data_IF_680734371771
#
_entry.id   IF_680734371771
#
_cell.length_a   1.000
_cell.length_b   1.000
_cell.length_c   1.000
_cell.angle_alpha   90.00
_cell.angle_beta   90.00
_cell.angle_gamma   90.00
#
_symmetry.space_group_name_H-M   'P 1'
#
loop_
_entity.id
_entity.type
_entity.pdbx_description
1 polymer ?
#
# COMPACT_ATOMS: atom_id res chain seq x y z
N UNK A 1 12.87 12.70 70.62
CA UNK A 1 11.57 13.18 71.56
C UNK A 1 10.17 13.43 70.16
N UNK A 2 9.59 12.92 70.71
CA UNK A 2 7.88 12.84 69.71
C UNK A 2 7.59 12.30 68.66
N UNK A 3 7.55 11.11 69.11
CA UNK A 3 6.56 10.10 67.80
C UNK A 3 5.05 10.60 67.22
N UNK A 4 4.64 11.13 66.37
CA UNK A 4 3.22 10.49 66.20
C UNK A 4 3.19 9.60 65.05
N UNK A 5 2.18 8.76 65.73
CA UNK A 5 1.21 7.73 65.44
C UNK A 5 -0.21 8.60 64.84
N UNK A 6 -0.21 8.18 63.57
CA UNK A 6 -1.33 8.35 63.57
C UNK A 6 -2.08 7.06 61.82
N UNK A 7 -2.70 6.23 62.73
CA UNK A 7 -3.58 4.89 61.88
C UNK A 7 -5.36 6.07 61.82
N UNK A 8 -5.80 5.38 60.85
CA UNK A 8 -7.01 5.59 60.54
C UNK A 8 -6.74 5.62 58.91
N UNK A 9 -7.66 4.60 57.91
CA UNK A 9 -8.85 3.56 58.54
C UNK A 9 -9.60 2.97 57.30
N UNK A 10 -9.19 2.02 56.96
CA UNK A 10 -10.22 1.20 55.72
C UNK A 10 -11.84 1.53 55.83
N UNK A 11 -12.61 1.75 54.97
CA UNK A 11 -13.62 0.82 54.62
C UNK A 11 -13.69 0.09 53.14
N UNK A 12 -13.89 -1.16 53.96
CA UNK A 12 -14.22 -2.20 52.93
C UNK A 12 -15.86 -2.15 52.66
N UNK A 13 -16.48 -1.97 51.34
CA UNK A 13 -17.54 -1.74 50.44
C UNK A 13 -17.74 -3.31 49.52
N UNK A 14 -18.48 -4.28 50.64
CA UNK A 14 -18.84 -5.29 49.89
C UNK A 14 -20.48 -5.05 49.34
N UNK A 15 -20.54 -5.48 48.35
CA UNK A 15 -21.87 -5.68 47.75
C UNK A 15 -21.83 -5.69 46.01
N UNK A 16 -22.29 -6.51 45.14
CA UNK A 16 -23.22 -7.57 45.25
C UNK A 16 -23.32 -8.35 44.06
N UNK A 17 -23.28 -9.45 43.92
CA UNK A 17 -23.52 -10.58 42.92
C UNK A 17 -25.43 -9.78 42.46
N UNK A 18 -26.02 -9.87 41.51
CA UNK A 18 -27.52 -10.59 40.94
C UNK A 18 -27.03 -10.51 39.25
N UNK A 19 -27.49 -12.21 39.76
CA UNK A 19 -27.61 -12.97 38.73
C UNK A 19 -29.33 -13.00 38.23
N UNK A 20 -29.82 -12.49 37.44
CA UNK A 20 -30.88 -13.18 37.06
C UNK A 20 -30.78 -13.10 35.38
N UNK A 21 -30.37 -13.85 34.12
CA UNK A 21 -31.26 -14.93 33.98
C UNK A 21 -33.39 -14.32 33.16
N UNK A 22 -32.91 -14.67 32.06
CA UNK A 22 -34.27 -14.91 30.81
C UNK A 22 -35.18 -13.90 30.60
N UNK A 23 -35.11 -13.35 29.66
CA UNK A 23 -36.44 -13.13 28.38
C UNK A 23 -36.71 -13.47 27.47
N UNK A 24 -37.19 -14.40 26.93
CA UNK A 24 -37.52 -15.17 25.89
C UNK A 24 -38.39 -14.58 24.84
N UNK A 25 -37.96 -14.45 23.30
CA UNK A 25 -38.91 -14.65 22.57
C UNK A 25 -40.27 -13.00 22.43
N UNK A 26 -39.93 -12.05 21.43
CA UNK A 26 -41.42 -11.29 20.51
C UNK A 26 -41.21 -11.49 19.33
N UNK A 27 -41.63 -12.13 18.27
CA UNK A 27 -41.99 -12.29 17.01
C UNK A 27 -42.95 -11.24 17.23
N UNK A 28 -42.99 -10.44 15.82
CA UNK A 28 -44.23 -9.67 15.06
C UNK A 28 -44.03 -9.76 13.66
N UNK A 29 -44.70 -10.97 13.34
CA UNK A 29 -44.68 -11.33 11.98
C UNK A 29 -45.96 -9.95 11.51
N UNK A 30 -45.30 -9.73 10.44
CA UNK A 30 -46.02 -8.82 9.41
C UNK A 30 -46.35 -9.91 8.46
N UNK A 31 -47.57 -10.25 8.08
CA UNK A 31 -48.14 -10.92 7.11
C UNK A 31 -48.57 -9.95 5.87
N UNK A 32 -48.11 -9.75 5.06
CA UNK A 32 -49.10 -9.19 4.18
C UNK A 32 -49.56 -10.15 2.92
N UNK A 33 -50.74 -9.95 3.56
CA UNK A 33 -51.48 -10.43 2.25
C UNK A 33 -51.60 -10.42 0.49
N UNK A 34 -51.43 -11.32 -0.40
CA UNK A 34 -51.34 -11.34 -1.40
C UNK A 34 -52.89 -11.58 -1.91
N UNK A 35 -53.04 -10.09 -2.46
CA UNK A 35 -54.44 -9.98 -3.23
C UNK A 35 -54.31 -10.44 -4.17
N UNK A 36 -55.16 -11.71 -4.62
CA UNK A 36 -55.46 -12.68 -5.99
C UNK A 36 -56.55 -11.92 -6.86
N UNK A 37 -56.26 -11.47 -7.88
CA UNK A 37 -57.08 -10.91 -9.08
C UNK A 37 -57.30 -11.71 -10.16
N UNK A 38 -58.32 -12.03 -9.95
CA UNK A 38 -59.36 -13.22 -10.95
C UNK A 38 -59.40 -12.35 -12.15
N UNK A 39 -59.01 -12.68 -12.99
CA UNK A 39 -59.37 -11.68 -14.63
C UNK A 39 -60.44 -12.96 -15.34
N UNK A 40 -61.60 -12.49 -15.65
CA UNK A 40 -62.51 -13.33 -15.97
C UNK A 40 -62.23 -13.32 -17.68
N UNK A 41 -62.51 -14.53 -18.04
CA UNK A 41 -62.58 -14.77 -19.50
C UNK A 41 -64.13 -13.90 -19.89
N UNK A 42 -63.60 -13.82 -21.02
CA UNK A 42 -64.80 -13.63 -21.93
C UNK A 42 -64.65 -13.43 -23.45
N UNK A 43 -65.11 -14.32 -24.27
CA UNK A 43 -65.89 -14.75 -25.60
C UNK A 43 -66.00 -13.38 -26.59
N UNK A 44 -65.77 -13.28 -27.49
CA UNK A 44 -65.90 -13.10 -28.67
C UNK A 44 -65.04 -13.16 -30.13
N UNK A 45 -65.35 -14.43 -30.44
CA UNK A 45 -65.27 -15.07 -32.20
C UNK A 45 -65.31 -13.65 -33.13
N UNK A 46 -64.82 -13.40 -33.39
CA UNK A 46 -65.10 -12.74 -35.09
C UNK A 46 -63.74 -13.03 -36.15
N UNK A 47 -64.11 -14.25 -37.19
CA UNK A 47 -62.75 -14.19 -37.84
C UNK A 47 -62.52 -12.88 -39.29
N UNK A 48 -61.56 -12.97 -39.10
CA UNK A 48 -60.89 -11.92 -40.53
C UNK A 48 -60.02 -12.68 -41.26
N UNK A 49 -59.89 -13.08 -42.43
CA UNK A 49 -58.98 -14.07 -43.79
C UNK A 49 -57.65 -13.36 -43.68
N UNK A 50 -57.03 -14.63 -43.46
CA UNK A 50 -55.76 -14.40 -43.35
C UNK A 50 -55.09 -14.29 -44.95
N UNK A 51 -54.99 -13.17 -45.54
CA UNK A 51 -54.33 -12.96 -47.07
C UNK A 51 -52.99 -13.55 -46.62
N UNK A 52 -52.08 -14.14 -47.46
CA UNK A 52 -50.76 -14.60 -47.42
C UNK A 52 -49.77 -13.48 -47.78
N UNK A 53 -49.21 -12.64 -47.15
CA UNK A 53 -48.31 -12.01 -47.37
C UNK A 53 -47.09 -12.89 -47.50
N UNK A 54 -46.34 -13.36 -48.79
CA UNK A 54 -44.97 -13.74 -49.33
C UNK A 54 -44.18 -13.08 -48.22
N UNK A 55 -43.14 -13.52 -47.95
CA UNK A 55 -42.03 -13.70 -47.41
C UNK A 55 -41.16 -11.89 -48.09
N UNK A 56 -41.25 -11.23 -47.60
CA UNK A 56 -40.08 -10.05 -47.73
C UNK A 56 -38.83 -10.86 -47.60
N UNK A 57 -37.95 -10.79 -48.64
CA UNK A 57 -36.75 -11.05 -48.57
C UNK A 57 -35.58 -9.92 -48.26
N UNK A 58 -35.62 -9.77 -46.64
CA UNK A 58 -34.63 -8.85 -45.91
C UNK A 58 -33.37 -8.93 -46.71
N UNK A 59 -33.45 -7.68 -47.55
CA UNK A 59 -31.80 -7.71 -48.05
C UNK A 59 -31.03 -6.78 -47.27
N UNK A 60 -30.23 -8.04 -46.16
CA UNK A 60 -28.74 -7.71 -45.25
C UNK A 60 -28.09 -6.84 -46.12
N UNK A 61 -27.97 -5.44 -45.94
CA UNK A 61 -26.69 -4.83 -46.40
C UNK A 61 -25.42 -5.60 -46.25
N UNK A 62 -24.79 -6.44 -47.06
CA UNK A 62 -23.32 -6.59 -46.95
C UNK A 62 -22.14 -6.03 -46.00
N UNK A 63 -23.14 -6.67 -44.53
CA UNK A 63 -22.19 -5.81 -43.78
C UNK A 63 -20.80 -5.81 -44.24
N UNK A 64 -19.94 -4.55 -44.63
CA UNK A 64 -18.52 -4.29 -44.74
C UNK A 64 -17.77 -5.07 -43.76
N UNK A 65 -16.78 -5.76 -43.68
CA UNK A 65 -16.25 -5.99 -42.64
C UNK A 65 -15.24 -4.79 -41.74
N UNK A 66 -16.02 -4.49 -41.24
CA UNK A 66 -14.96 -3.34 -40.22
C UNK A 66 -15.08 -4.48 -38.88
N UNK A 67 -13.56 -4.84 -38.72
CA UNK A 67 -13.00 -5.79 -37.64
C UNK A 67 -13.62 -4.45 -36.41
N UNK A 68 -14.28 -5.86 -35.44
CA UNK A 68 -15.16 -5.45 -34.49
C UNK A 68 -14.57 -4.76 -33.44
N UNK A 69 -14.90 -3.16 -33.93
CA UNK A 69 -14.02 -2.59 -32.62
C UNK A 69 -14.48 -2.36 -31.51
N UNK A 70 -13.67 -2.94 -30.03
CA UNK A 70 -14.72 -2.92 -28.96
C UNK A 70 -14.34 -1.63 -28.18
N UNK A 71 -15.72 -1.07 -27.34
CA UNK A 71 -15.43 0.06 -26.77
C UNK A 71 -15.11 -0.07 -25.43
N UNK A 72 -14.37 -0.01 -24.19
CA UNK A 72 -13.88 0.16 -23.08
C UNK A 72 -14.45 1.23 -22.08
N UNK A 73 -15.05 1.26 -21.09
CA UNK A 73 -14.97 2.05 -20.30
C UNK A 73 -14.05 2.13 -19.06
N UNK A 74 -12.96 3.25 -18.63
CA UNK A 74 -12.22 3.01 -17.50
C UNK A 74 -12.04 3.86 -16.55
N UNK A 75 -10.71 3.74 -16.24
CA UNK A 75 -9.92 4.69 -15.68
C UNK A 75 -8.36 4.92 -15.55
N UNK A 76 -8.09 6.07 -15.46
CA UNK A 76 -6.53 6.11 -15.29
C UNK A 76 -6.32 5.44 -13.99
N UNK A 77 -5.17 4.74 -14.03
CA UNK A 77 -4.53 4.13 -12.70
C UNK A 77 -3.02 4.07 -12.72
N UNK A 78 -2.23 3.99 -11.56
CA UNK A 78 -1.01 3.75 -11.14
C UNK A 78 -0.45 2.40 -10.55
N UNK A 79 0.49 2.45 -11.66
CA UNK A 79 0.75 0.54 -11.25
C UNK A 79 1.34 0.96 -9.58
N UNK A 80 1.26 -0.38 -8.41
CA UNK A 80 0.97 -0.34 -6.88
C UNK A 80 3.15 0.08 -7.02
N UNK A 81 3.93 -0.80 -8.34
CA UNK A 81 5.19 0.16 -7.74
C UNK A 81 5.65 1.72 -8.16
N UNK A 82 4.23 2.53 -8.64
CA UNK A 82 4.53 3.16 -9.08
C UNK A 82 4.20 4.80 -7.78
N UNK A 83 3.23 3.86 -7.08
CA UNK A 83 2.83 4.28 -5.66
C UNK A 83 3.37 3.82 -4.44
N UNK A 84 3.86 4.95 -3.70
CA UNK A 84 4.29 4.59 -2.36
C UNK A 84 3.76 5.26 -1.23
N UNK A 85 3.67 4.46 0.28
CA UNK A 85 3.29 5.54 1.45
C UNK A 85 4.89 5.40 2.11
N UNK A 86 4.74 6.52 2.53
CA UNK A 86 5.91 6.94 3.39
C UNK A 86 5.71 7.14 4.83
N UNK A 87 5.87 5.77 5.44
CA UNK A 87 5.37 5.80 6.90
C UNK A 87 7.14 5.88 7.43
N UNK A 88 6.87 5.87 8.96
CA UNK A 88 7.85 6.33 10.25
C UNK A 88 8.29 4.90 10.52
N UNK A 89 9.42 4.91 10.45
CA UNK A 89 10.06 3.09 10.82
C UNK A 89 10.18 3.35 12.48
N UNK A 90 10.70 4.93 12.77
CA UNK A 90 10.70 4.94 14.19
C UNK A 90 9.88 6.21 14.79
N UNK A 91 9.02 6.18 15.77
CA UNK A 91 8.34 7.44 16.14
C UNK A 91 9.44 8.50 16.43
N UNK A 92 8.42 9.33 16.19
CA UNK A 92 8.83 10.98 17.12
C UNK A 92 8.50 12.09 16.98
N UNK A 93 8.52 13.22 17.55
CA UNK A 93 7.81 14.47 17.37
C UNK A 93 8.84 15.13 15.83
N UNK A 94 7.95 15.14 15.11
CA UNK A 94 8.20 15.50 13.99
C UNK A 94 8.35 17.86 13.90
N UNK A 95 10.08 17.73 13.68
CA UNK A 95 10.58 19.00 13.52
C UNK A 95 10.88 19.94 12.33
N UNK A 96 10.67 19.01 10.88
CA UNK A 96 10.75 19.88 9.94
C UNK A 96 9.64 18.96 9.05
N UNK A 97 9.42 19.63 8.26
CA UNK A 97 8.80 19.19 6.78
C UNK A 97 8.47 20.15 5.38
N UNK A 98 9.51 20.25 5.12
CA UNK A 98 10.22 21.13 3.60
C UNK A 98 9.41 20.65 2.41
N UNK A 99 8.42 19.63 2.66
CA UNK A 99 7.51 19.34 1.28
C UNK A 99 6.31 19.89 1.66
N UNK A 100 5.27 19.89 0.16
CA UNK A 100 3.65 20.04 0.44
C UNK A 100 2.94 19.00 -0.39
N UNK A 101 1.58 18.55 -0.27
CA UNK A 101 0.93 18.46 -1.01
C UNK A 101 1.21 18.42 -2.53
N UNK A 102 1.65 17.72 -3.76
CA UNK A 102 1.48 18.47 -5.07
C UNK A 102 3.53 18.96 -5.57
N UNK A 103 4.12 18.76 -4.43
CA UNK A 103 5.41 19.20 -4.82
C UNK A 103 6.45 17.58 -5.57
N UNK A 104 6.87 17.89 -6.45
CA UNK A 104 7.99 16.88 -7.04
C UNK A 104 9.07 16.59 -6.04
N UNK A 105 9.74 15.36 -5.45
CA UNK A 105 10.53 14.87 -4.73
C UNK A 105 11.34 14.02 -5.34
N UNK A 106 12.65 13.67 -5.23
CA UNK A 106 13.55 13.10 -5.86
C UNK A 106 13.72 11.58 -4.96
N UNK A 107 13.73 10.51 -5.23
CA UNK A 107 14.72 9.54 -4.52
C UNK A 107 15.50 9.42 -3.89
N UNK A 108 15.39 9.32 -2.45
CA UNK A 108 16.05 9.91 -1.62
C UNK A 108 16.39 11.23 -0.52
N UNK A 109 15.11 12.02 -1.55
CA UNK A 109 15.41 13.64 -0.47
C UNK A 109 14.04 13.77 0.54
N UNK A 110 14.93 14.12 1.06
CA UNK A 110 14.56 14.35 2.52
C UNK A 110 13.27 15.22 2.62
N UNK A 111 11.70 14.35 2.98
CA UNK A 111 10.82 14.95 3.25
C UNK A 111 10.18 15.18 4.76
N UNK A 112 11.06 15.39 5.55
CA UNK A 112 10.92 15.41 7.33
C UNK A 112 12.26 15.10 7.62
N UNK A 113 11.63 15.53 9.29
CA UNK A 113 12.78 15.06 9.74
C UNK A 113 12.32 15.03 11.53
N UNK A 114 12.68 13.98 12.13
CA UNK A 114 11.84 13.54 13.18
C UNK A 114 12.77 13.68 14.15
N UNK A 115 12.33 14.57 16.32
CA UNK A 115 13.71 13.95 16.89
C UNK A 115 12.95 12.76 17.73
N UNK A 116 13.93 12.06 17.95
CA UNK A 116 13.59 11.05 19.17
C UNK A 116 14.73 10.71 20.02
N UNK A 117 14.42 10.74 21.54
CA UNK A 117 15.62 10.37 22.23
C UNK A 117 16.31 8.91 22.18
N UNK A 118 15.89 7.55 21.93
CA UNK A 118 15.58 6.32 21.67
C UNK A 118 16.69 6.42 20.15
N UNK A 119 16.44 7.20 19.11
CA UNK A 119 17.66 7.13 17.87
C UNK A 119 19.32 7.65 18.08
N UNK A 120 18.69 8.88 19.48
CA UNK A 120 20.02 9.19 19.92
C UNK A 120 20.87 8.21 20.69
N UNK A 121 20.02 7.14 21.58
CA UNK A 121 20.08 6.71 22.21
C UNK A 121 21.22 4.86 20.87
N UNK A 122 20.40 4.79 20.15
CA UNK A 122 21.20 3.64 19.57
C UNK A 122 22.05 4.01 18.46
N UNK A 123 22.62 5.30 18.44
CA UNK A 123 23.44 5.77 17.77
C UNK A 123 24.84 5.60 18.77
N UNK A 124 24.90 6.07 20.39
CA UNK A 124 25.11 5.61 21.13
C UNK A 124 26.08 4.14 21.12
N UNK A 125 24.85 3.19 21.02
CA UNK A 125 25.27 1.97 21.53
C UNK A 125 26.21 1.67 20.64
N UNK A 126 25.59 1.81 19.11
CA UNK A 126 26.76 1.61 18.12
C UNK A 126 27.89 1.90 17.79
N UNK A 127 27.89 3.25 18.60
CA UNK A 127 29.87 3.99 18.47
C UNK A 127 30.38 3.01 19.60
N UNK A 128 29.90 3.06 21.13
CA UNK A 128 30.42 2.18 22.16
C UNK A 128 30.72 0.62 21.68
N UNK A 129 29.93 -0.03 21.21
CA UNK A 129 30.01 -1.44 20.91
C UNK A 129 30.76 -1.28 19.85
N UNK A 130 31.39 -0.16 18.84
CA UNK A 130 32.17 -0.56 17.58
C UNK A 130 33.72 -0.39 18.40
N UNK A 131 33.97 0.91 19.53
CA UNK A 131 35.20 0.72 19.86
C UNK A 131 35.34 -0.21 21.23
N UNK A 132 34.37 -0.95 21.79
CA UNK A 132 34.83 -2.12 22.24
C UNK A 132 35.16 -3.44 21.41
N UNK A 133 34.72 -3.64 20.59
CA UNK A 133 34.74 -4.67 19.24
C UNK A 133 36.16 -4.50 19.07
N UNK A 134 36.71 -3.49 18.81
CA UNK A 134 38.11 -3.15 18.07
C UNK A 134 39.45 -3.36 19.27
N UNK A 135 39.07 -3.43 20.59
CA UNK A 135 39.22 -3.47 21.24
C UNK A 135 39.36 -4.93 21.95
N UNK A 136 38.36 -5.65 21.88
CA UNK A 136 38.85 -6.99 22.38
C UNK A 136 38.89 -7.40 21.25
N UNK A 137 38.76 -7.69 19.98
CA UNK A 137 39.10 -8.35 18.59
C UNK A 137 40.99 -8.12 19.22
N UNK A 138 41.61 -7.07 19.26
CA UNK A 138 43.47 -6.72 19.31
C UNK A 138 43.42 -7.77 20.63
N UNK A 139 42.34 -7.67 21.85
CA UNK A 139 43.07 -8.39 22.73
C UNK A 139 43.08 -10.47 22.18
N UNK A 140 41.76 -10.59 21.80
CA UNK A 140 41.64 -11.89 21.28
C UNK A 140 42.69 -12.41 20.77
N UNK A 141 43.37 -11.61 19.47
CA UNK A 141 44.26 -11.26 18.45
C UNK A 141 45.57 -12.11 19.65
N UNK A 142 46.16 -11.01 20.96
CA UNK A 142 46.94 -11.38 21.40
C UNK A 142 46.90 -12.49 22.38
N UNK A 143 45.75 -13.01 22.70
CA UNK A 143 45.91 -14.62 23.57
C UNK A 143 46.00 -15.51 22.20
N UNK A 144 45.41 -15.50 21.28
CA UNK A 144 45.87 -15.98 20.00
C UNK A 144 46.88 -16.75 19.97
N UNK A 145 47.73 -15.19 19.66
CA UNK A 145 49.36 -15.69 19.55
C UNK A 145 50.06 -16.02 21.06
N UNK A 146 49.70 -15.58 21.95
CA UNK A 146 50.48 -15.96 23.51
C UNK A 146 49.91 -17.55 23.49
N UNK A 147 48.98 -18.46 22.96
CA UNK A 147 48.07 -19.84 23.12
C UNK A 147 49.00 -20.48 22.12
N UNK A 148 49.56 -19.95 20.95
CA UNK A 148 50.49 -20.90 19.86
C UNK A 148 52.12 -20.67 20.42
N UNK A 149 52.26 -19.80 21.32
CA UNK A 149 53.62 -19.85 21.77
C UNK A 149 53.93 -20.52 23.45
N UNK A 150 52.49 -21.52 23.54
CA UNK A 150 52.71 -22.10 24.87
C UNK A 150 52.06 -20.79 26.26
N UNK A 151 52.29 -19.84 26.08
CA UNK A 151 52.42 -18.93 26.97
C UNK A 151 51.21 -18.54 27.79
N UNK A 152 49.91 -18.54 26.93
CA UNK A 152 48.67 -18.50 27.73
C UNK A 152 47.98 -20.14 27.86
N UNK A 153 46.95 -19.59 28.97
CA UNK A 153 46.21 -21.09 29.11
C UNK A 153 44.63 -20.95 28.04
N UNK A 154 44.73 -21.96 28.00
CA UNK A 154 43.10 -22.34 26.98
C UNK A 154 42.15 -21.32 27.42
N UNK A 155 42.25 -21.43 29.09
CA UNK A 155 40.55 -20.87 29.33
C UNK A 155 40.55 -19.68 28.55
N UNK A 156 41.79 -18.67 29.19
CA UNK A 156 41.83 -17.21 28.72
C UNK A 156 41.13 -17.17 26.95
N UNK A 157 42.24 -17.70 26.51
CA UNK A 157 41.88 -17.91 24.75
C UNK A 157 40.52 -18.28 24.69
N UNK A 158 39.75 -19.10 24.86
CA UNK A 158 38.74 -19.19 25.10
C UNK A 158 37.18 -18.04 25.52
N UNK A 159 37.58 -17.56 26.86
CA UNK A 159 37.31 -16.04 27.42
C UNK A 159 37.63 -14.92 27.21
N UNK A 160 38.44 -14.72 26.12
CA UNK A 160 38.53 -13.57 25.06
C UNK A 160 38.05 -13.87 24.12
N UNK A 161 37.90 -15.13 23.12
CA UNK A 161 37.05 -14.91 22.39
C UNK A 161 35.55 -14.85 22.52
N UNK A 162 35.08 -15.30 23.00
CA UNK A 162 33.58 -15.19 23.89
C UNK A 162 32.90 -14.06 23.73
N UNK A 163 33.69 -13.10 24.94
CA UNK A 163 34.08 -11.85 24.88
C UNK A 163 33.56 -11.14 23.57
N UNK A 164 34.93 -11.16 22.59
CA UNK A 164 35.03 -11.00 21.52
C UNK A 164 33.64 -10.87 20.84
N UNK A 165 32.80 -12.35 20.54
CA UNK A 165 32.09 -12.67 19.88
C UNK A 165 30.98 -12.01 20.21
N UNK A 166 30.82 -11.60 21.66
CA UNK A 166 29.37 -11.15 22.29
C UNK A 166 29.17 -9.92 21.88
N UNK A 167 30.49 -9.10 22.10
CA UNK A 167 30.13 -7.83 21.89
C UNK A 167 29.98 -7.72 20.38
N UNK A 168 30.45 -8.31 19.34
CA UNK A 168 30.92 -8.24 17.65
C UNK A 168 28.84 -8.67 17.57
N UNK A 169 28.07 -9.55 18.27
CA UNK A 169 26.65 -9.12 18.14
C UNK A 169 26.22 -8.15 18.30
N UNK A 170 26.57 -7.66 19.65
CA UNK A 170 25.39 -6.12 19.75
C UNK A 170 26.20 -5.07 18.47
N UNK A 171 27.13 -5.39 18.52
CA UNK A 171 27.73 -3.88 17.37
C UNK A 171 26.75 -4.63 15.75
N UNK A 172 26.69 -6.06 15.53
CA UNK A 172 25.92 -6.04 14.35
C UNK A 172 24.72 -5.53 14.82
N UNK A 173 24.21 -6.20 15.60
CA UNK A 173 22.49 -5.65 15.53
C UNK A 173 22.39 -4.33 15.89
N UNK A 174 22.88 -3.38 16.35
CA UNK A 174 22.73 -1.69 16.17
C UNK A 174 23.08 -1.63 14.95
N UNK A 175 24.11 -1.92 13.72
CA UNK A 175 24.36 -1.91 12.57
C UNK A 175 22.64 -2.08 11.88
N UNK A 176 22.68 -3.32 12.41
CA UNK A 176 20.99 -3.81 11.34
C UNK A 176 19.99 -2.78 11.45
N UNK A 177 19.91 -2.04 12.86
CA UNK A 177 18.51 -1.99 13.39
C UNK A 177 18.87 -0.20 12.64
N UNK A 178 20.03 0.48 12.59
CA UNK A 178 20.47 1.52 12.49
C UNK A 178 20.24 1.70 10.45
N UNK A 179 20.42 0.89 9.96
CA UNK A 179 20.39 -0.06 8.59
C UNK A 179 18.68 0.20 8.45
N UNK A 180 17.62 -0.52 9.16
CA UNK A 180 16.13 -0.32 9.05
C UNK A 180 15.62 1.35 8.96
N UNK A 181 16.50 2.08 9.62
CA UNK A 181 16.27 3.48 9.60
C UNK A 181 17.01 4.65 8.34
N UNK A 182 17.46 3.73 7.69
CA UNK A 182 18.16 4.23 6.44
C UNK A 182 18.76 5.04 6.57
N UNK A 183 19.95 4.63 7.72
CA UNK A 183 21.05 5.63 8.59
C UNK A 183 22.19 4.71 7.98
N UNK A 184 23.66 5.68 7.78
CA UNK A 184 24.76 5.44 7.32
C UNK A 184 25.56 5.69 8.66
N UNK A 185 26.10 3.63 8.87
CA UNK A 185 26.77 4.38 10.30
C UNK A 185 28.43 4.72 9.87
N UNK A 186 28.73 4.96 8.96
CA UNK A 186 30.01 5.68 8.03
C UNK A 186 30.08 6.91 8.82
N UNK A 187 28.65 7.70 8.49
CA UNK A 187 28.36 9.40 8.53
C UNK A 187 28.43 8.98 10.24
N UNK A 188 27.84 8.56 10.66
CA UNK A 188 27.91 8.48 12.40
C UNK A 188 29.26 8.75 12.82
N UNK A 189 30.37 7.62 12.50
CA UNK A 189 31.57 7.64 12.81
C UNK A 189 32.82 8.78 12.43
N UNK A 190 31.97 9.33 11.13
CA UNK A 190 32.70 10.38 10.78
C UNK A 190 31.98 11.95 11.49
N UNK A 191 30.70 12.22 12.12
CA UNK A 191 30.20 13.30 11.96
C UNK A 191 29.49 13.73 13.51
N UNK A 192 30.24 12.26 14.03
CA UNK A 192 29.35 12.40 15.72
C UNK A 192 27.49 11.47 15.26
N UNK A 193 27.38 11.82 16.62
CA UNK A 193 25.54 11.73 17.39
C UNK A 193 24.85 12.46 16.70
N UNK A 194 23.86 12.66 15.10
CA UNK A 194 22.56 12.81 14.82
C UNK A 194 21.46 13.01 16.27
N UNK A 195 21.34 14.33 15.74
CA UNK A 195 20.28 14.60 16.82
C UNK A 195 18.69 14.45 16.53
N UNK A 196 18.83 13.98 14.79
CA UNK A 196 17.37 14.14 14.26
C UNK A 196 17.38 12.89 13.26
N UNK A 197 16.16 12.01 12.67
CA UNK A 197 16.10 11.01 11.89
C UNK A 197 15.39 11.79 10.47
N UNK A 198 16.49 11.37 9.73
CA UNK A 198 15.67 11.61 8.44
C UNK A 198 14.72 11.02 7.55
N UNK A 199 13.62 11.68 7.52
CA UNK A 199 12.77 10.75 6.16
C UNK A 199 13.08 10.62 4.81
N UNK A 200 13.37 10.03 4.33
CA UNK A 200 14.12 10.00 3.09
C UNK A 200 12.83 9.63 2.11
N UNK A 201 12.40 9.95 0.98
CA UNK A 201 11.47 9.50 -0.02
C UNK A 201 12.26 7.94 -0.59
N UNK A 202 11.22 7.21 -0.91
CA UNK A 202 11.60 5.73 -1.62
C UNK A 202 11.81 5.85 -2.93
N UNK A 203 10.94 6.50 -3.47
CA UNK A 203 10.50 6.75 -4.86
C UNK A 203 10.85 8.35 -4.96
N UNK A 204 11.24 8.50 -6.50
CA UNK A 204 10.76 9.93 -7.44
C UNK A 204 9.04 10.25 -7.53
N UNK A 205 8.52 11.09 -7.16
CA UNK A 205 7.38 11.25 -7.53
C UNK A 205 6.60 12.42 -6.66
N UNK A 206 5.09 12.75 -6.83
CA UNK A 206 4.59 13.75 -6.25
C UNK A 206 4.09 13.42 -5.10
N UNK A 207 4.39 14.33 -4.26
CA UNK A 207 3.48 13.92 -2.80
C UNK A 207 2.14 14.11 -2.90
N UNK A 208 1.74 13.53 -2.50
CA UNK A 208 0.05 13.42 -2.41
C UNK A 208 -0.47 12.93 -0.59
N UNK A 209 -1.47 13.47 0.04
CA UNK A 209 -2.24 12.88 1.39
C UNK A 209 -1.85 12.99 2.25
N UNK A 210 -0.71 14.30 2.52
CA UNK A 210 0.02 15.00 3.66
C UNK A 210 -0.72 14.49 4.84
N UNK A 211 -0.24 14.03 5.56
CA UNK A 211 -1.33 13.93 7.05
C UNK A 211 -0.27 14.16 8.06
N UNK A 212 1.15 15.19 7.73
CA UNK A 212 1.48 15.35 9.27
C UNK A 212 2.06 16.89 9.20
N UNK A 213 1.86 17.23 10.72
CA UNK A 213 2.61 18.21 11.16
C UNK A 213 2.82 18.81 11.57
N UNK A 214 4.15 19.85 11.55
CA UNK A 214 5.35 19.84 12.44
C UNK A 214 4.61 19.88 14.33
N UNK A 215 5.87 19.43 14.58
CA UNK A 215 5.67 19.61 16.61
C UNK A 215 4.28 18.61 16.35
N UNK A 216 3.84 17.50 15.60
CA UNK A 216 3.63 16.90 15.96
C UNK A 216 4.21 15.57 16.01
N UNK A 217 3.52 14.72 17.62
CA UNK A 217 4.46 13.33 17.84
C UNK A 217 3.97 12.05 16.86
N UNK A 218 4.45 11.56 16.23
CA UNK A 218 3.72 9.71 15.19
C UNK A 218 4.36 8.95 16.13
N UNK A 219 3.57 8.12 15.86
CA UNK A 219 4.19 6.91 16.14
C UNK A 219 4.49 5.96 14.89
N UNK A 220 5.62 4.71 15.56
CA UNK A 220 6.00 4.07 14.21
C UNK A 220 4.85 3.28 13.46
N UNK A 221 4.92 3.26 12.46
CA UNK A 221 3.80 2.62 11.59
C UNK A 221 2.95 3.91 10.67
N UNK A 222 3.46 4.70 11.46
CA UNK A 222 2.25 6.15 11.25
C UNK A 222 2.65 6.26 9.45
N UNK A 223 1.38 6.71 8.68
CA UNK A 223 2.04 7.35 7.36
C UNK A 223 2.07 8.93 7.32
N UNK A 224 3.28 9.40 6.61
CA UNK A 224 3.30 10.70 6.52
C UNK A 224 2.57 11.27 5.48
N UNK A 225 2.62 10.47 4.29
CA UNK A 225 2.58 11.30 2.99
C UNK A 225 2.48 10.00 1.97
N UNK A 226 1.59 10.35 0.90
CA UNK A 226 1.81 9.43 -0.25
C UNK A 226 2.89 10.01 -1.17
N UNK A 227 3.64 9.04 -2.34
CA UNK A 227 4.65 9.22 -3.40
C UNK A 227 4.05 9.12 -5.06
N UNK A 228 3.48 9.80 -5.72
CA UNK A 228 2.94 8.97 -6.96
C UNK A 228 4.14 8.91 -8.26
N UNK A 229 4.37 8.00 -8.63
CA UNK A 229 5.11 8.29 -9.82
C UNK A 229 4.24 7.83 -11.21
N UNK A 230 4.40 9.49 -11.94
CA UNK A 230 3.27 9.40 -13.13
C UNK A 230 4.27 8.49 -14.55
N UNK A 231 5.32 8.42 -14.27
CA UNK A 231 6.13 8.02 -15.66
C UNK A 231 5.74 6.75 -15.99
N UNK A 232 5.08 5.83 -15.19
CA UNK A 232 4.08 4.76 -15.39
C UNK A 232 2.56 4.67 -15.34
N UNK A 233 2.19 5.40 -16.51
CA UNK A 233 0.72 5.21 -16.36
C UNK A 233 -0.03 4.40 -17.26
N UNK A 234 -0.86 3.48 -16.21
CA UNK A 234 -2.24 2.62 -17.23
C UNK A 234 -3.37 2.71 -16.89
N UNK A 235 -3.84 2.20 -17.91
CA UNK A 235 -5.53 2.30 -17.52
C UNK A 235 -5.69 0.77 -16.74
N UNK A 236 -7.03 0.89 -16.28
CA UNK A 236 -8.08 0.02 -15.86
C UNK A 236 -9.01 -0.31 -16.51
N UNK A 237 -9.18 -0.95 -17.55
CA UNK A 237 -10.07 -1.16 -18.68
C UNK A 237 -11.65 -2.08 -17.99
N UNK A 238 -12.44 -1.64 -18.48
CA UNK A 238 -13.79 -2.42 -17.81
C UNK A 238 -14.19 -3.24 -18.96
N UNK A 239 -13.78 -4.91 -19.84
CA UNK A 239 -14.18 -4.98 -20.13
C UNK A 239 -15.36 -6.54 -19.95
N UNK A 240 -16.41 -6.79 -21.05
CA UNK A 240 -16.87 -7.98 -20.58
C UNK A 240 -17.15 -9.45 -21.26
N UNK A 241 -17.68 -9.97 -20.35
CA UNK A 241 -17.23 -11.68 -20.57
C UNK A 241 -17.30 -11.75 -22.22
N UNK A 242 -18.35 -11.34 -22.93
CA UNK A 242 -18.98 -11.08 -23.97
C UNK A 242 -17.82 -10.66 -25.37
N UNK A 243 -17.22 -10.22 -24.92
CA UNK A 243 -16.14 -9.61 -25.38
C UNK A 243 -14.44 -10.20 -25.88
N UNK A 244 -14.57 -10.95 -24.55
CA UNK A 244 -13.41 -11.51 -23.99
C UNK A 244 -12.37 -12.31 -24.90
N UNK A 245 -13.27 -13.30 -25.78
CA UNK A 245 -12.61 -13.93 -27.36
C UNK A 245 -12.02 -12.91 -28.38
N UNK A 246 -12.08 -11.88 -27.91
CA UNK A 246 -11.75 -10.81 -29.18
C UNK A 246 -10.37 -9.82 -28.96
N UNK A 247 -10.25 -9.83 -27.22
CA UNK A 247 -9.07 -9.08 -27.04
C UNK A 247 -8.30 -9.92 -26.71
N UNK A 248 -6.59 -9.47 -26.61
CA UNK A 248 -5.62 -10.31 -26.65
C UNK A 248 -4.70 -9.87 -25.68
N UNK A 249 -3.63 -9.71 -24.82
CA UNK A 249 -2.86 -9.57 -24.39
C UNK A 249 -1.72 -9.09 -25.96
N UNK A 250 -1.37 -7.31 -25.81
CA UNK A 250 -0.34 -6.76 -26.72
C UNK A 250 -1.50 -6.22 -28.00
N UNK A 251 -2.86 -6.33 -28.03
CA UNK A 251 -3.82 -5.33 -28.60
C UNK A 251 -3.62 -3.80 -27.90
N UNK A 252 -3.75 -3.30 -29.47
CA UNK A 252 -3.61 -1.31 -29.49
C UNK A 252 -4.60 -0.86 -28.95
N UNK A 253 -5.07 -0.21 -28.22
CA UNK A 253 -6.06 0.80 -27.41
C UNK A 253 -6.00 2.45 -27.76
N UNK A 254 -6.73 2.67 -28.73
CA UNK A 254 -6.52 4.42 -28.22
C UNK A 254 -7.65 4.62 -27.51
N UNK A 255 -7.38 5.85 -26.50
CA UNK A 255 -8.08 6.43 -25.78
C UNK A 255 -8.24 7.96 -25.38
N UNK A 256 -9.24 8.21 -24.81
CA UNK A 256 -9.33 9.90 -24.44
C UNK A 256 -9.54 9.92 -23.10
N UNK A 257 -9.26 11.13 -22.55
CA UNK A 257 -9.40 10.74 -20.98
C UNK A 257 -10.76 12.18 -20.99
N UNK A 258 -11.61 11.76 -20.52
CA UNK A 258 -12.75 13.01 -19.74
C UNK A 258 -11.84 14.17 -19.21
N UNK A 259 -12.02 15.61 -19.66
CA UNK A 259 -11.58 16.50 -18.88
C UNK A 259 -10.44 17.02 -19.24
N UNK A 260 -9.60 16.22 -19.97
CA UNK A 260 -8.63 16.99 -21.25
C UNK A 260 -8.97 16.88 -22.81
N UNK A 261 -8.77 17.71 -23.37
CA UNK A 261 -9.30 17.91 -24.84
C UNK A 261 -8.84 16.82 -25.37
N UNK A 262 -10.19 16.38 -26.71
CA UNK A 262 -10.27 15.70 -27.26
C UNK A 262 -8.72 15.12 -27.78
N UNK A 263 -7.75 14.98 -27.30
CA UNK A 263 -6.42 14.43 -27.89
C UNK A 263 -6.41 12.90 -27.48
N UNK A 264 -5.97 12.19 -28.70
CA UNK A 264 -6.27 10.55 -28.83
C UNK A 264 -4.76 9.94 -28.14
N UNK A 265 -4.87 9.50 -27.60
CA UNK A 265 -3.67 8.64 -26.77
C UNK A 265 -4.02 7.07 -27.28
N UNK A 266 -2.51 6.54 -27.20
CA UNK A 266 -2.30 5.37 -27.19
C UNK A 266 -1.92 4.24 -26.17
N UNK A 267 -2.68 3.30 -26.05
CA UNK A 267 -2.23 1.93 -25.03
C UNK A 267 -1.57 0.93 -25.57
N UNK A 268 -1.45 0.23 -24.85
CA UNK A 268 -0.87 -1.43 -25.37
C UNK A 268 -1.51 -2.58 -23.90
N UNK A 269 -2.45 -3.50 -24.32
CA UNK A 269 -3.40 -4.57 -23.51
C UNK A 269 -2.42 -5.07 -23.17
N UNK A 270 -1.16 -5.10 -21.74
CA UNK A 270 -0.37 -5.62 -20.93
C UNK A 270 -0.70 -6.91 -19.68
N UNK A 271 -2.27 -7.11 -19.59
CA UNK A 271 -2.65 -7.92 -18.77
C UNK A 271 -4.12 -8.07 -18.58
N UNK A 272 -4.91 -9.06 -18.64
CA UNK A 272 -5.92 -10.01 -18.48
C UNK A 272 -6.23 -10.24 -17.37
N UNK A 273 -7.49 -9.94 -16.85
CA UNK A 273 -7.49 -10.14 -15.44
C UNK A 273 -8.47 -11.72 -15.76
N UNK A 274 -7.54 -12.67 -14.61
CA UNK A 274 -8.22 -14.08 -14.79
C UNK A 274 -9.69 -14.59 -14.11
N UNK A 275 -10.09 -13.17 -13.43
CA UNK A 275 -11.61 -13.13 -12.74
C UNK A 275 -12.07 -12.31 -13.20
N UNK A 276 -13.73 -12.91 -13.43
CA UNK A 276 -15.00 -12.48 -13.61
C UNK A 276 -15.37 -11.91 -12.48
N UNK A 277 -15.88 -10.49 -12.48
CA UNK A 277 -16.68 -10.12 -11.39
C UNK A 277 -17.85 -10.71 -11.50
N UNK A 278 -18.52 -11.89 -10.47
CA UNK A 278 -19.67 -12.30 -10.37
C UNK A 278 -20.97 -11.29 -10.72
N UNK A 279 -20.78 -9.76 -10.00
CA UNK A 279 -22.38 -9.39 -9.59
C UNK A 279 -22.48 -8.35 -11.23
N UNK A 280 -21.35 -7.54 -11.81
CA UNK A 280 -21.76 -7.52 -13.35
C UNK A 280 -21.33 -7.93 -14.64
N UNK A 281 -20.42 -9.11 -14.36
CA UNK A 281 -19.79 -10.31 -15.45
C UNK A 281 -18.73 -9.13 -16.11
N UNK A 282 -18.07 -8.36 -15.47
CA UNK A 282 -16.84 -7.52 -15.98
C UNK A 282 -15.62 -8.12 -15.95
N UNK A 283 -14.67 -8.19 -16.27
CA UNK A 283 -13.18 -8.58 -16.76
C UNK A 283 -12.70 -6.80 -16.86
N UNK A 284 -11.45 -7.03 -15.49
CA UNK A 284 -10.35 -5.92 -15.59
C UNK A 284 -9.66 -6.43 -16.48
N UNK A 285 -9.02 -5.33 -17.69
CA UNK A 285 -8.22 -5.31 -18.79
C UNK A 285 -6.96 -4.17 -18.19
N UNK A 286 -6.14 -4.35 -18.20
CA UNK A 286 -4.81 -3.50 -18.02
C UNK A 286 -3.84 -2.91 -19.02
N UNK A 287 -3.87 -1.88 -19.41
CA UNK A 287 -3.28 -1.59 -20.44
C UNK A 287 -2.53 -0.61 -20.14
N UNK A 288 -0.76 -0.51 -20.70
CA UNK A 288 -0.02 0.49 -20.40
C UNK A 288 0.11 1.85 -21.71
N UNK A 289 -0.37 2.57 -21.09
CA UNK A 289 0.03 4.35 -21.77
C UNK A 289 1.30 4.13 -22.59
N UNK A 290 1.68 4.46 -23.69
CA UNK A 290 2.28 4.60 -24.75
C UNK A 290 3.27 5.96 -24.58
N UNK A 291 2.65 6.79 -24.08
CA UNK A 291 3.04 8.56 -23.86
C UNK A 291 1.91 9.08 -22.57
N UNK A 292 2.70 9.16 -22.08
CA UNK A 292 1.97 9.86 -19.83
C UNK A 292 2.03 11.22 -20.59
N UNK A 293 0.94 12.23 -20.20
CA UNK A 293 0.48 13.22 -19.99
C UNK A 293 0.96 13.84 -18.24
N UNK A 294 1.15 15.31 -18.69
CA UNK A 294 1.41 15.76 -17.08
C UNK A 294 0.02 15.69 -16.53
N UNK A 295 -0.93 16.15 -17.09
CA UNK A 295 -2.28 16.17 -16.98
C UNK A 295 -2.57 15.05 -16.22
N UNK A 296 -2.22 14.23 -16.66
CA UNK A 296 -3.14 12.62 -16.24
C UNK A 296 -2.61 12.95 -14.43
N UNK A 297 -3.88 12.33 -14.30
CA UNK A 297 -4.55 12.06 -12.99
C UNK A 297 -4.96 10.76 -12.30
N UNK A 298 -4.61 9.87 -11.44
CA UNK A 298 -5.41 8.79 -11.03
C UNK A 298 -6.59 9.09 -10.88
N UNK A 299 -7.72 7.91 -10.99
CA UNK A 299 -9.21 8.35 -11.26
C UNK A 299 -9.99 8.69 -12.45
N UNK A 300 -9.27 9.26 -13.10
CA UNK A 300 -9.50 10.51 -14.57
C UNK A 300 -10.11 8.96 -15.30
N UNK A 301 -11.32 9.19 -15.61
CA UNK A 301 -12.11 8.28 -16.37
C UNK A 301 -11.74 8.48 -17.67
N UNK A 302 -11.51 7.53 -18.54
CA UNK A 302 -11.31 6.99 -19.71
C UNK A 302 -12.42 6.15 -20.77
N UNK A 303 -12.44 7.00 -21.92
CA UNK A 303 -13.10 5.90 -23.16
C UNK A 303 -12.14 5.52 -23.71
N UNK A 304 -11.97 4.45 -24.17
CA UNK A 304 -10.93 3.76 -24.81
C UNK A 304 -11.69 2.76 -26.17
N UNK A 305 -10.83 2.26 -27.31
CA UNK A 305 -11.47 1.56 -28.16
C UNK A 305 -10.20 0.47 -29.02
N UNK A 306 -10.44 -0.96 -28.91
CA UNK A 306 -9.69 -1.47 -29.88
C UNK A 306 -9.37 -0.96 -31.33
N UNK A 307 -8.43 -1.19 -32.01
CA UNK A 307 -8.11 -1.08 -33.20
C UNK A 307 -7.23 -2.29 -33.58
N UNK A 308 -8.27 -3.14 -34.34
CA UNK A 308 -7.81 -4.67 -34.63
C UNK A 308 -7.23 -4.09 -36.18
N UNK A 309 -6.12 -3.48 -36.08
CA UNK A 309 -5.81 -3.91 -38.07
C UNK A 309 -5.59 -5.36 -37.73
N UNK A 310 -5.97 -5.76 -39.04
CA UNK A 310 -5.85 -7.28 -39.21
C UNK A 310 -4.52 -7.59 -40.07
#
# INVERSE_FOLDING_TARGET
>A
MRKILLTIGLPLSLLAVVSCADHAKQESGITQEVESVEVKAADAEKGTTVEQAEPDTWNIPASSSNGKQISFNGIIMMPPKSHSIVTLTMGGALESLPVFTGDYVKKGQIIATLRNPDFIQLQQEYLTASAQVEYLEKEYQRQQNLAQKEAASQKRLQQSKAEYLSEKSKLEAAKAQLALLNVDTEQIARNGIMTYLEVKAPIGGYITEMQANVGQYFEAGTPVCGIVNKAETMLLLTAYEKDLATIAVGDQVEFTVNGIDNELYQAEITAIDQMVNSENRSINVYAKVKKTDSLFRQGMYVSAKTNKNK
#
